data_IF_700285795916
#
_entry.id   IF_700285795916
#
_cell.length_a   1.000
_cell.length_b   1.000
_cell.length_c   1.000
_cell.angle_alpha   90.00
_cell.angle_beta   90.00
_cell.angle_gamma   90.00
#
_symmetry.space_group_name_H-M   'P 1'
#
loop_
_entity.id
_entity.type
_entity.pdbx_description
1 polymer ?
#
# COMPACT_ATOMS: atom_id res chain seq x y z
N UNK A 1 -5.47 -12.95 -17.75
CA UNK A 1 -4.50 -11.82 -17.69
C UNK A 1 -4.11 -11.25 -16.55
N UNK A 2 -3.26 -10.59 -16.50
CA UNK A 2 -2.71 -9.88 -14.88
C UNK A 2 -2.64 -8.42 -15.50
N UNK A 3 -2.72 -7.50 -14.70
CA UNK A 3 -2.70 -6.18 -15.28
C UNK A 3 -1.87 -5.82 -14.07
N UNK A 4 -1.41 -4.58 -14.17
CA UNK A 4 -0.47 -3.75 -13.31
C UNK A 4 -1.07 -2.32 -13.85
N UNK A 5 -2.09 -1.75 -13.40
CA UNK A 5 -2.60 -0.34 -13.46
C UNK A 5 -1.59 1.00 -13.39
N UNK A 6 -0.36 0.56 -12.53
CA UNK A 6 0.29 1.54 -11.85
C UNK A 6 1.67 1.28 -11.93
N UNK A 7 2.45 1.74 -12.88
CA UNK A 7 4.10 1.34 -12.41
C UNK A 7 4.74 2.83 -13.00
N UNK A 8 5.54 3.16 -12.56
CA UNK A 8 6.03 4.28 -12.57
C UNK A 8 7.83 4.11 -13.58
N UNK A 9 8.14 4.93 -14.88
CA UNK A 9 9.38 4.82 -15.14
C UNK A 9 10.43 5.43 -14.61
N UNK A 10 10.15 6.06 -13.58
CA UNK A 10 11.53 6.94 -12.91
C UNK A 10 12.81 6.46 -13.54
N UNK A 11 13.65 7.28 -14.51
CA UNK A 11 15.10 7.12 -14.42
C UNK A 11 16.10 7.13 -13.59
N UNK A 12 16.67 6.54 -13.27
CA UNK A 12 17.46 6.02 -11.83
C UNK A 12 18.72 6.00 -13.19
N UNK A 13 19.69 6.72 -12.77
CA UNK A 13 21.28 6.27 -13.17
C UNK A 13 22.33 5.12 -12.81
N UNK A 14 21.83 4.38 -11.74
CA UNK A 14 22.20 3.57 -11.02
C UNK A 14 21.73 2.22 -11.47
N UNK A 15 20.68 2.29 -12.42
CA UNK A 15 19.51 1.16 -12.45
C UNK A 15 19.09 0.74 -14.28
N UNK A 16 18.87 -0.24 -14.53
CA UNK A 16 18.25 -0.53 -15.77
C UNK A 16 17.02 -0.98 -15.13
N UNK A 17 16.26 0.35 -15.47
CA UNK A 17 14.22 0.52 -15.19
C UNK A 17 14.07 -0.02 -15.98
N UNK A 18 14.01 -0.60 -17.11
CA UNK A 18 13.43 -1.45 -18.36
C UNK A 18 13.71 -3.07 -17.77
N UNK A 19 14.63 -3.25 -17.47
CA UNK A 19 15.19 -4.76 -17.20
C UNK A 19 14.97 -5.20 -16.02
N UNK A 20 14.56 -4.28 -15.11
CA UNK A 20 13.90 -4.62 -13.61
C UNK A 20 12.87 -4.41 -13.87
N UNK A 21 12.25 -3.46 -14.33
CA UNK A 21 10.31 -3.94 -14.50
C UNK A 21 9.79 -5.14 -15.13
N UNK A 22 10.52 -5.02 -16.16
CA UNK A 22 10.30 -6.66 -16.79
C UNK A 22 10.36 -7.72 -16.29
N UNK A 23 11.73 -7.76 -15.91
CA UNK A 23 11.82 -9.44 -14.63
C UNK A 23 11.14 -9.22 -13.22
N UNK A 24 9.91 -8.15 -12.63
CA UNK A 24 9.27 -8.32 -11.88
C UNK A 24 8.12 -8.64 -12.19
N UNK A 25 7.83 -7.91 -13.64
CA UNK A 25 6.31 -8.63 -14.24
C UNK A 25 6.33 -9.71 -14.70
N UNK A 26 7.72 -10.45 -15.14
CA UNK A 26 7.75 -11.90 -15.78
C UNK A 26 7.91 -12.88 -14.42
N UNK A 27 8.40 -12.37 -13.61
CA UNK A 27 8.58 -12.96 -12.11
C UNK A 27 6.82 -13.32 -10.86
N UNK A 28 6.38 -12.02 -11.98
CA UNK A 28 4.65 -12.00 -10.84
C UNK A 28 3.80 -12.35 -11.83
N UNK A 29 4.29 -13.12 -12.96
CA UNK A 29 3.02 -13.09 -14.33
C UNK A 29 2.10 -11.96 -14.24
N UNK A 30 2.73 -10.72 -14.17
CA UNK A 30 2.08 -9.43 -14.97
C UNK A 30 2.30 -9.22 -16.37
N UNK A 31 1.03 -9.20 -16.92
CA UNK A 31 0.94 -9.31 -18.54
C UNK A 31 1.31 -8.15 -19.39
N UNK A 32 0.69 -7.01 -18.61
CA UNK A 32 0.26 -5.75 -19.12
C UNK A 32 1.04 -4.98 -17.96
N UNK A 33 1.55 -4.16 -18.32
CA UNK A 33 1.87 -2.67 -17.44
C UNK A 33 1.39 -1.10 -17.65
N UNK A 34 0.93 -0.79 -17.29
CA UNK A 34 0.22 1.10 -17.63
C UNK A 34 1.41 1.66 -17.11
N UNK A 35 2.28 2.37 -17.67
CA UNK A 35 3.47 2.94 -17.42
C UNK A 35 3.31 4.86 -17.28
N UNK A 36 3.35 5.47 -16.86
CA UNK A 36 3.61 6.83 -16.65
C UNK A 36 5.12 7.39 -15.75
N UNK A 37 5.05 8.94 -15.53
CA UNK A 37 5.65 9.39 -14.99
C UNK A 37 6.75 8.66 -15.13
N UNK A 38 7.71 9.06 -16.38
CA UNK A 38 9.62 8.64 -16.64
C UNK A 38 10.47 9.32 -16.10
N UNK A 39 10.49 10.71 -15.05
CA UNK A 39 10.96 11.63 -15.11
C UNK A 39 11.25 12.06 -13.08
N UNK A 40 11.13 13.29 -12.90
CA UNK A 40 11.23 13.83 -11.22
C UNK A 40 9.62 13.63 -11.30
N UNK A 41 9.30 13.59 -10.02
CA UNK A 41 7.89 14.09 -9.21
C UNK A 41 8.24 15.20 -8.49
N UNK A 42 8.06 16.73 -9.50
CA UNK A 42 7.92 18.26 -9.12
C UNK A 42 6.30 18.23 -8.40
N UNK A 43 6.13 18.68 -7.47
CA UNK A 43 4.40 19.55 -7.14
C UNK A 43 3.92 20.10 -8.15
N UNK A 44 4.39 20.66 -8.74
CA UNK A 44 3.83 21.87 -10.06
C UNK A 44 5.23 21.96 -10.91
N UNK A 45 5.35 20.37 -11.76
CA UNK A 45 6.49 20.84 -13.04
C UNK A 45 6.22 21.86 -13.99
N UNK A 46 6.95 21.97 -14.13
CA UNK A 46 7.11 22.85 -15.87
C UNK A 46 6.80 22.33 -16.88
N UNK A 47 6.30 22.67 -18.28
CA UNK A 47 5.26 21.55 -19.04
C UNK A 47 6.73 21.12 -19.59
N UNK A 48 7.87 21.17 -19.89
CA UNK A 48 9.22 20.97 -20.30
C UNK A 48 9.33 19.62 -19.56
N UNK A 49 9.20 19.79 -18.58
CA UNK A 49 9.41 18.40 -17.60
C UNK A 49 8.05 17.49 -17.88
N UNK A 50 7.24 17.96 -17.91
CA UNK A 50 5.97 17.15 -18.09
C UNK A 50 6.02 16.01 -19.59
N UNK A 51 6.59 16.97 -20.77
CA UNK A 51 6.74 16.55 -21.73
C UNK A 51 7.69 15.56 -21.55
N UNK A 52 9.11 15.71 -21.34
CA UNK A 52 10.11 15.02 -20.71
C UNK A 52 9.76 13.52 -20.43
N UNK A 53 8.89 13.62 -19.27
CA UNK A 53 8.43 12.76 -18.57
C UNK A 53 7.87 11.65 -19.23
N UNK A 54 6.75 12.21 -20.04
CA UNK A 54 6.07 11.17 -21.12
C UNK A 54 6.91 10.36 -22.67
N UNK A 55 7.87 11.21 -22.92
CA UNK A 55 8.60 10.86 -23.89
C UNK A 55 9.40 9.59 -22.99
N UNK A 56 10.16 9.65 -21.83
CA UNK A 56 10.85 8.71 -21.34
C UNK A 56 9.81 7.24 -21.14
N UNK A 57 8.47 7.86 -20.48
CA UNK A 57 7.40 6.56 -20.45
C UNK A 57 7.34 5.79 -21.65
N UNK A 58 6.77 7.01 -22.77
CA UNK A 58 6.52 6.31 -23.73
C UNK A 58 7.66 5.34 -24.60
N UNK A 59 8.78 5.70 -24.30
CA UNK A 59 10.08 5.18 -24.70
C UNK A 59 10.50 3.84 -24.40
N UNK A 60 9.73 4.16 -22.72
CA UNK A 60 9.92 2.70 -22.17
C UNK A 60 9.13 1.35 -22.40
N UNK A 61 7.68 2.10 -22.90
CA UNK A 61 6.72 1.22 -23.37
C UNK A 61 6.97 0.76 -24.88
N UNK A 62 7.76 1.85 -25.54
CA UNK A 62 8.01 0.87 -27.07
C UNK A 62 9.24 -0.01 -26.69
N UNK A 63 10.37 0.22 -25.78
CA UNK A 63 11.20 -0.71 -25.58
C UNK A 63 11.08 -2.18 -24.88
N UNK A 64 9.75 -1.99 -23.92
CA UNK A 64 9.37 -3.10 -23.40
C UNK A 64 8.91 -4.85 -24.35
N UNK A 65 8.29 -4.27 -25.33
CA UNK A 65 8.36 -5.48 -26.53
C UNK A 65 6.99 -6.40 -26.11
N UNK A 66 5.94 -4.86 -26.16
CA UNK A 66 4.22 -5.31 -25.99
C UNK A 66 3.87 -5.68 -24.16
N UNK A 67 4.96 -5.45 -22.89
CA UNK A 67 4.19 -5.39 -21.77
C UNK A 67 3.78 -4.30 -21.35
N UNK A 68 4.31 -2.58 -21.83
CA UNK A 68 4.05 -1.53 -21.45
C UNK A 68 2.43 -0.72 -22.14
N UNK A 69 1.58 -0.63 -21.53
CA UNK A 69 0.67 0.86 -22.34
C UNK A 69 1.16 1.71 -21.46
N UNK A 70 0.85 2.93 -22.36
CA UNK A 70 0.93 4.27 -21.63
C UNK A 70 0.15 4.90 -21.45
N UNK A 71 -0.01 5.62 -19.81
CA UNK A 71 -0.69 6.70 -19.67
C UNK A 71 -0.22 7.93 -19.73
N UNK A 72 -0.73 8.85 -20.17
CA UNK A 72 -0.61 10.63 -20.53
C UNK A 72 -0.07 11.06 -18.95
N UNK A 73 1.18 11.78 -18.84
CA UNK A 73 1.36 12.48 -17.37
C UNK A 73 0.79 13.57 -17.80
N UNK A 74 -0.03 14.21 -17.23
CA UNK A 74 -0.39 15.70 -17.18
C UNK A 74 -0.56 16.36 -16.00
N UNK A 75 -0.09 18.16 -15.82
CA UNK A 75 -0.34 18.38 -14.72
C UNK A 75 -1.91 19.65 -15.40
N UNK A 76 -2.58 19.96 -14.37
CA UNK A 76 -3.39 20.89 -14.29
C UNK A 76 -3.41 22.08 -14.39
N UNK A 77 -2.00 22.34 -14.03
CA UNK A 77 -1.50 24.10 -14.20
C UNK A 77 -0.81 24.68 -14.98
N UNK A 78 -0.16 23.41 -15.87
CA UNK A 78 0.33 23.69 -17.39
C UNK A 78 -0.39 23.80 -18.22
N UNK A 79 -0.18 25.42 -18.90
CA UNK A 79 -0.89 25.69 -19.58
C UNK A 79 -0.51 25.20 -21.00
N UNK A 80 0.53 24.55 -21.14
CA UNK A 80 0.57 23.61 -22.21
C UNK A 80 -0.25 22.36 -22.45
N UNK A 81 -1.04 21.97 -21.15
CA UNK A 81 -1.86 20.68 -20.89
C UNK A 81 -2.21 20.19 -21.88
N UNK A 82 -3.03 20.58 -22.88
CA UNK A 82 -4.27 20.20 -23.76
C UNK A 82 -2.85 19.70 -24.91
N UNK A 83 -2.37 20.20 -25.28
CA UNK A 83 -1.04 20.06 -26.66
C UNK A 83 -0.74 19.13 -26.29
N UNK A 84 -0.02 18.85 -24.97
CA UNK A 84 0.68 17.14 -24.21
C UNK A 84 -0.34 16.15 -24.76
N UNK A 85 -1.47 16.48 -24.22
CA UNK A 85 -2.55 15.52 -24.34
C UNK A 85 -2.42 15.11 -25.91
N UNK A 86 -2.82 16.08 -26.69
CA UNK A 86 -3.29 16.24 -28.53
C UNK A 86 -1.87 14.73 -28.61
N UNK A 87 -0.16 15.08 -28.31
CA UNK A 87 0.93 14.69 -28.43
C UNK A 87 0.37 13.29 -28.34
N UNK A 88 0.23 13.19 -26.62
CA UNK A 88 0.37 11.84 -26.02
C UNK A 88 -0.30 11.29 -26.38
N UNK A 89 -1.71 11.61 -26.99
CA UNK A 89 -2.61 10.29 -27.85
C UNK A 89 -2.46 10.34 -29.06
N UNK A 90 -1.93 11.19 -29.84
CA UNK A 90 -2.12 11.19 -31.51
C UNK A 90 -1.04 10.49 -31.92
N UNK A 91 0.41 10.68 -30.77
CA UNK A 91 1.25 10.56 -31.59
C UNK A 91 2.63 9.33 -30.57
N UNK A 92 1.97 9.26 -29.08
CA UNK A 92 2.76 8.09 -28.47
C UNK A 92 2.03 7.47 -28.00
N UNK A 93 0.97 7.04 -28.57
CA UNK A 93 -0.34 6.26 -28.10
C UNK A 93 -0.76 5.76 -26.56
N UNK A 94 -1.11 6.81 -26.21
CA UNK A 94 -1.60 7.11 -24.47
C UNK A 94 -2.99 6.42 -24.74
N UNK A 95 -3.38 5.67 -24.03
CA UNK A 95 -4.59 5.34 -23.24
C UNK A 95 -5.08 5.17 -22.30
N UNK A 96 -4.71 6.11 -21.71
CA UNK A 96 -5.55 7.00 -20.43
C UNK A 96 -4.41 8.24 -19.86
N UNK A 97 -4.67 8.49 -18.91
CA UNK A 97 -4.20 9.76 -18.25
C UNK A 97 -3.51 9.74 -16.78
N UNK A 98 -2.73 10.20 -16.65
CA UNK A 98 -2.29 9.97 -15.11
C UNK A 98 -2.27 11.63 -14.57
N UNK A 99 -2.75 11.96 -13.25
CA UNK A 99 -2.20 13.37 -12.40
C UNK A 99 -1.63 12.94 -11.45
N UNK A 100 -0.61 13.12 -11.20
CA UNK A 100 0.19 13.08 -9.67
C UNK A 100 0.47 13.84 -8.69
N UNK A 101 -0.12 15.66 -9.34
CA UNK A 101 -0.22 16.67 -8.02
C UNK A 101 -0.80 17.42 -8.89
N UNK A 102 -0.48 18.73 -7.84
CA UNK A 102 -1.02 20.45 -8.99
C UNK A 102 -2.77 20.17 -9.23
N UNK A 103 -3.15 19.40 -8.27
CA UNK A 103 -4.91 19.69 -8.77
C UNK A 103 -5.34 20.54 -8.26
N UNK A 104 -4.96 21.41 -7.48
CA UNK A 104 -5.40 23.63 -6.92
C UNK A 104 -4.20 24.14 -7.65
N UNK A 105 -5.40 24.66 -7.97
CA UNK A 105 -4.47 26.45 -8.22
C UNK A 105 -3.98 27.06 -7.03
N UNK A 106 -3.11 28.29 -7.22
CA UNK A 106 -2.76 28.79 -6.05
C UNK A 106 -4.09 29.53 -5.22
N UNK A 107 -4.56 29.13 -5.54
CA UNK A 107 -6.46 30.06 -4.58
C UNK A 107 -7.20 28.95 -4.27
N UNK A 108 -6.45 27.60 -4.32
CA UNK A 108 -7.01 26.15 -4.03
C UNK A 108 -8.21 25.52 -5.04
N UNK A 109 -8.60 25.88 -6.23
CA UNK A 109 -9.30 26.03 -7.21
C UNK A 109 -8.96 24.19 -7.80
N UNK A 110 -10.21 23.61 -7.77
CA UNK A 110 -9.81 22.64 -8.82
C UNK A 110 -10.52 22.62 -10.30
N UNK A 111 -10.77 23.54 -10.61
CA UNK A 111 -11.39 24.37 -12.54
C UNK A 111 -10.51 23.47 -13.03
N UNK A 112 -9.40 24.10 -13.15
CA UNK A 112 -8.44 23.41 -13.87
C UNK A 112 -8.06 22.10 -14.37
N UNK A 113 -8.26 21.38 -12.95
CA UNK A 113 -8.23 19.83 -12.57
C UNK A 113 -9.64 18.87 -13.67
N UNK A 114 -10.69 20.03 -13.05
CA UNK A 114 -11.94 19.16 -13.59
C UNK A 114 -11.78 19.58 -15.44
N UNK A 115 -11.26 20.51 -15.68
CA UNK A 115 -11.66 21.00 -17.05
C UNK A 115 -10.12 19.72 -18.08
N UNK A 116 -9.23 19.21 -17.11
CA UNK A 116 -8.19 18.36 -17.79
C UNK A 116 -9.16 16.71 -17.93
N UNK A 117 -9.28 16.56 -16.29
CA UNK A 117 -10.31 15.36 -16.26
C UNK A 117 -11.62 15.37 -17.63
N UNK A 118 -12.96 16.30 -17.82
CA UNK A 118 -14.06 16.31 -18.46
C UNK A 118 -13.21 15.90 -19.78
N UNK A 119 -11.86 16.82 -20.41
CA UNK A 119 -11.23 16.60 -22.05
C UNK A 119 -10.93 14.71 -21.74
N UNK A 120 -10.23 14.30 -20.65
CA UNK A 120 -10.02 13.47 -21.16
C UNK A 120 -11.19 12.14 -21.40
N UNK A 121 -12.10 12.26 -19.94
CA UNK A 121 -13.41 11.73 -20.38
C UNK A 121 -14.43 11.67 -21.86
N UNK A 122 -14.22 12.58 -22.47
CA UNK A 122 -14.64 13.25 -23.91
C UNK A 122 -13.93 12.62 -24.93
N UNK A 123 -12.69 12.03 -24.47
CA UNK A 123 -11.81 11.10 -25.50
C UNK A 123 -12.02 9.75 -24.91
N UNK A 124 -12.81 9.37 -24.17
CA UNK A 124 -12.92 8.13 -23.63
C UNK A 124 -11.84 7.32 -23.06
N UNK A 125 -10.83 8.72 -22.28
CA UNK A 125 -9.33 7.86 -21.45
C UNK A 125 -10.04 8.36 -20.03
N UNK A 126 -9.49 6.47 -19.63
CA UNK A 126 -9.36 6.88 -17.99
C UNK A 126 -8.52 7.57 -17.43
N UNK A 127 -8.88 8.17 -16.13
CA UNK A 127 -8.00 9.12 -15.10
C UNK A 127 -7.38 8.18 -13.89
N UNK A 128 -6.23 8.14 -13.80
CA UNK A 128 -5.34 7.54 -12.53
C UNK A 128 -4.76 8.86 -11.92
N UNK A 129 -5.64 9.13 -10.93
CA UNK A 129 -4.90 10.14 -9.73
C UNK A 129 -4.50 9.65 -8.52
N UNK A 130 -3.61 10.66 -8.42
CA UNK A 130 -2.96 10.27 -6.92
C UNK A 130 -3.41 11.02 -5.97
N UNK A 131 -3.67 9.99 -5.11
CA UNK A 131 -4.45 10.07 -3.88
C UNK A 131 -3.72 9.75 -2.46
N UNK A 132 -3.92 10.51 -1.48
CA UNK A 132 -3.61 10.39 -0.22
C UNK A 132 -3.75 11.22 1.10
N UNK A 133 -3.72 10.37 2.30
CA UNK A 133 -4.05 11.15 3.64
C UNK A 133 -2.88 11.21 4.47
N UNK A 134 -1.64 12.05 4.26
CA UNK A 134 -0.61 11.92 5.16
C UNK A 134 -0.99 12.59 6.43
N UNK A 135 -0.82 12.10 7.65
CA UNK A 135 -1.07 12.23 8.54
C UNK A 135 -0.56 13.78 9.72
N UNK A 136 0.34 14.39 9.12
CA UNK A 136 0.57 15.79 8.72
C UNK A 136 -0.26 16.40 8.18
N UNK A 137 -1.14 16.28 7.38
CA UNK A 137 -1.79 17.02 6.55
C UNK A 137 -0.83 16.87 4.82
N UNK A 138 -1.60 16.88 3.88
CA UNK A 138 -1.24 16.76 2.45
C UNK A 138 -0.45 17.98 2.24
N UNK A 139 0.82 17.81 0.90
CA UNK A 139 1.71 19.12 0.65
C UNK A 139 0.43 19.78 -0.16
N UNK A 140 1.14 20.82 -0.86
CA UNK A 140 -0.34 21.33 -1.89
C UNK A 140 0.38 20.95 -2.94
N UNK A 141 -1.29 21.20 -3.58
CA UNK A 141 -1.54 20.18 -5.09
C UNK A 141 -1.71 18.79 -4.55
N UNK A 142 -1.97 18.29 -3.22
CA UNK A 142 -2.21 16.70 -3.18
C UNK A 142 -3.70 16.85 -3.00
N UNK A 143 -4.15 15.79 -3.42
CA UNK A 143 -5.75 15.85 -3.00
C UNK A 143 -5.95 14.20 -1.77
N UNK A 144 -7.10 14.42 -1.08
CA UNK A 144 -7.28 13.11 -0.64
C UNK A 144 -8.49 12.58 -0.82
N UNK A 145 -8.99 11.25 -0.69
CA UNK A 145 -10.26 10.92 -1.02
C UNK A 145 -11.52 11.84 -1.39
N UNK A 146 -11.85 12.65 -0.14
CA UNK A 146 -12.81 13.37 -0.13
C UNK A 146 -12.66 14.45 -1.34
N UNK A 147 -11.23 15.20 -1.64
CA UNK A 147 -11.45 15.81 -3.31
C UNK A 147 -11.16 14.95 -4.09
N UNK A 148 -10.68 13.48 -4.34
CA UNK A 148 -11.10 12.95 -5.14
C UNK A 148 -12.99 12.30 -5.50
N UNK A 149 -13.58 12.20 -4.65
CA UNK A 149 -15.14 12.15 -4.76
C UNK A 149 -15.88 13.69 -5.48
N UNK A 150 -15.29 14.85 -4.83
CA UNK A 150 -15.51 15.77 -5.49
C UNK A 150 -15.17 15.87 -7.15
N UNK A 151 -14.09 16.10 -7.37
CA UNK A 151 -13.56 15.58 -8.97
C UNK A 151 -14.45 14.44 -9.45
N UNK A 152 -14.56 13.73 -9.52
CA UNK A 152 -15.26 12.38 -10.10
C UNK A 152 -17.18 12.66 -9.80
N UNK A 153 -17.35 13.20 -9.11
CA UNK A 153 -18.87 13.73 -8.92
C UNK A 153 -18.72 15.25 -10.08
N UNK A 154 -18.06 15.92 -10.16
CA UNK A 154 -17.87 17.16 -10.94
C UNK A 154 -17.44 16.30 -13.02
N UNK A 155 -17.01 14.75 -12.77
CA UNK A 155 -16.61 14.78 -14.07
C UNK A 155 -17.24 12.98 -14.20
N UNK A 156 -18.84 13.30 -14.38
CA UNK A 156 -19.55 11.70 -13.92
C UNK A 156 -19.23 10.74 -15.68
N UNK A 157 -19.03 11.48 -16.19
CA UNK A 157 -18.79 10.40 -17.60
C UNK A 157 -17.42 10.21 -17.73
N UNK A 158 -16.22 10.60 -16.91
CA UNK A 158 -14.82 9.78 -17.23
C UNK A 158 -14.97 9.17 -15.81
N UNK A 159 -14.42 7.98 -16.21
CA UNK A 159 -14.00 6.77 -15.54
C UNK A 159 -12.72 6.94 -14.48
N UNK A 160 -12.43 7.72 -13.85
CA UNK A 160 -12.16 8.39 -12.55
C UNK A 160 -11.09 7.15 -11.59
N UNK A 161 -9.99 7.00 -11.12
CA UNK A 161 -9.15 5.88 -10.46
C UNK A 161 -8.35 6.32 -9.65
N UNK A 162 -8.57 6.34 -7.96
CA UNK A 162 -8.08 7.05 -6.91
C UNK A 162 -6.88 5.96 -6.65
N UNK A 163 -5.60 6.59 -6.74
CA UNK A 163 -4.61 5.62 -6.62
C UNK A 163 -4.24 5.57 -5.23
N UNK A 164 -3.90 4.71 -4.22
CA UNK A 164 -3.34 4.01 -3.48
C UNK A 164 -5.30 3.53 -2.15
N UNK A 165 -5.87 3.98 -2.81
CA UNK A 165 -7.28 4.05 -2.10
C UNK A 165 -7.36 5.16 -1.01
N UNK A 166 -6.90 6.42 -1.59
CA UNK A 166 -6.77 7.52 -0.38
C UNK A 166 -5.33 7.06 0.54
N UNK A 167 -4.60 6.57 0.08
CA UNK A 167 -2.84 6.20 1.14
C UNK A 167 -3.47 5.45 2.54
N UNK A 168 -5.01 5.79 3.07
CA UNK A 168 -5.54 5.16 3.98
C UNK A 168 -6.73 4.24 3.65
N UNK A 169 -7.01 3.30 3.17
CA UNK A 169 -7.80 2.79 2.66
C UNK A 169 -9.47 2.71 3.87
N UNK A 170 -9.14 3.27 5.27
CA UNK A 170 -10.28 3.05 5.88
C UNK A 170 -11.24 4.22 5.45
N UNK A 171 -10.37 5.55 5.17
CA UNK A 171 -10.58 6.78 5.04
C UNK A 171 -12.25 6.33 3.33
N UNK A 172 -11.32 5.68 2.75
CA UNK A 172 -12.14 5.82 1.44
C UNK A 172 -13.03 4.45 1.40
N UNK A 173 -13.69 4.07 2.50
CA UNK A 173 -14.77 2.79 2.77
C UNK A 173 -16.05 3.94 2.85
N UNK A 174 -17.06 3.70 2.14
CA UNK A 174 -18.26 4.44 2.17
C UNK A 174 -18.17 6.23 1.44
N UNK A 175 -17.45 6.23 1.13
CA UNK A 175 -17.21 8.16 0.93
C UNK A 175 -17.64 7.67 -1.05
N UNK A 176 -16.90 6.34 -1.62
CA UNK A 176 -17.28 6.06 -2.88
C UNK A 176 -18.56 5.57 -3.19
N UNK A 177 -18.89 4.83 -2.01
CA UNK A 177 -20.08 3.56 -2.49
C UNK A 177 -21.26 3.92 -3.34
N UNK A 178 -21.82 4.93 -2.83
CA UNK A 178 -23.19 5.35 -3.06
C UNK A 178 -23.35 6.37 -4.41
N UNK A 179 -22.35 7.14 -4.68
CA UNK A 179 -23.06 8.15 -5.40
C UNK A 179 -21.80 8.35 -6.70
N UNK A 180 -21.17 7.73 -6.62
CA UNK A 180 -19.83 7.60 -7.65
C UNK A 180 -19.74 6.57 -8.40
N UNK A 181 -20.83 6.10 -9.19
CA UNK A 181 -20.42 4.91 -10.33
C UNK A 181 -19.10 5.05 -10.94
N UNK A 182 -18.86 5.97 -11.62
CA UNK A 182 -17.75 6.17 -12.46
C UNK A 182 -16.27 5.90 -11.49
N UNK A 183 -16.23 6.26 -10.36
CA UNK A 183 -15.19 6.35 -9.63
C UNK A 183 -14.55 4.42 -9.16
N UNK A 184 -13.78 4.60 -9.40
CA UNK A 184 -12.64 3.28 -8.78
C UNK A 184 -11.52 3.48 -7.81
N UNK A 185 -10.95 2.44 -7.57
CA UNK A 185 -9.87 2.32 -6.69
C UNK A 185 -8.22 1.59 -6.57
N UNK A 186 -6.84 2.16 -7.18
CA UNK A 186 -6.27 1.09 -6.91
C UNK A 186 -5.86 0.28 -4.81
N UNK A 187 -5.30 -0.77 -5.07
CA UNK A 187 -4.94 -1.22 -3.89
C UNK A 187 -3.25 -0.85 -3.41
N UNK A 188 -2.26 -0.02 -4.21
CA UNK A 188 -1.38 -0.33 -3.78
C UNK A 188 -0.51 0.46 -3.05
N UNK A 189 0.77 1.38 -3.51
CA UNK A 189 1.15 2.57 -2.63
C UNK A 189 1.54 2.48 -1.29
N UNK A 190 1.33 1.45 -0.56
CA UNK A 190 1.74 1.21 1.02
C UNK A 190 2.04 0.10 1.74
N UNK A 191 1.70 -0.32 2.57
CA UNK A 191 2.25 -1.78 2.96
C UNK A 191 0.94 -2.50 3.37
N UNK A 192 1.06 -4.04 3.09
CA UNK A 192 0.13 -4.58 2.80
C UNK A 192 -0.91 -4.92 4.47
N UNK A 193 -1.88 -4.72 4.26
CA UNK A 193 -2.44 -4.72 5.41
C UNK A 193 -3.48 -5.14 5.14
N UNK A 194 -3.53 -6.53 6.28
CA UNK A 194 -4.93 -7.26 6.62
C UNK A 194 -6.31 -6.69 6.16
N UNK A 195 -7.38 -6.99 5.22
CA UNK A 195 -8.62 -6.20 5.31
C UNK A 195 -8.89 -5.18 4.50
N UNK A 196 -8.05 -5.35 3.73
CA UNK A 196 -8.08 -4.22 2.47
C UNK A 196 -8.04 -4.55 1.04
N UNK A 197 -8.38 -5.12 0.85
CA UNK A 197 -8.67 -5.56 -0.26
C UNK A 197 -10.24 -6.00 0.00
N UNK A 198 -10.27 -7.19 0.77
CA UNK A 198 -11.34 -7.67 1.21
C UNK A 198 -12.55 -6.44 1.55
N UNK A 199 -12.42 -5.81 2.51
CA UNK A 199 -12.94 -4.33 2.97
C UNK A 199 -13.68 -3.55 1.54
N UNK A 200 -12.58 -3.19 0.57
CA UNK A 200 -12.77 -2.32 -0.41
C UNK A 200 -13.63 -3.30 -1.78
N UNK A 201 -13.82 -4.46 -1.62
CA UNK A 201 -14.44 -5.18 -2.51
C UNK A 201 -15.98 -5.52 -1.86
N UNK A 202 -16.27 -5.61 -0.81
CA UNK A 202 -17.41 -5.60 0.18
C UNK A 202 -17.89 -4.03 0.08
N UNK A 203 -17.29 -2.74 0.08
CA UNK A 203 -18.03 -1.85 0.21
C UNK A 203 -17.80 -0.96 -0.79
N UNK A 204 -17.26 -1.19 -2.53
CA UNK A 204 -17.31 -0.39 -3.35
C UNK A 204 -17.62 -2.22 -4.98
N UNK A 205 -17.75 -2.93 -4.36
CA UNK A 205 -17.82 -4.28 -5.37
C UNK A 205 -16.95 -4.23 -6.40
N UNK A 206 -16.48 -5.82 -6.07
CA UNK A 206 -15.24 -6.20 -7.03
C UNK A 206 -14.81 -5.57 -7.98
N UNK A 207 -15.74 -5.03 -8.98
CA UNK A 207 -16.27 -4.30 -10.30
C UNK A 207 -15.13 -2.90 -10.28
N UNK A 208 -15.09 -2.19 -9.13
CA UNK A 208 -14.42 -1.42 -8.79
C UNK A 208 -12.87 -1.02 -8.61
N UNK A 209 -12.79 -2.17 -8.26
CA UNK A 209 -11.06 -2.22 -7.44
C UNK A 209 -10.14 -2.87 -8.19
N UNK A 210 -9.24 -1.92 -8.28
CA UNK A 210 -7.90 -2.41 -9.06
C UNK A 210 -6.67 -2.66 -8.95
N UNK A 211 -5.41 -3.87 -9.53
CA UNK A 211 -4.80 -4.11 -9.11
C UNK A 211 -3.72 -3.04 -10.00
N UNK A 212 -2.78 -2.35 -9.14
CA UNK A 212 -1.74 -1.62 -8.94
C UNK A 212 -0.44 -2.21 -8.07
N UNK A 213 1.20 -1.71 -8.48
CA UNK A 213 2.01 -2.28 -7.22
C UNK A 213 2.71 -1.26 -7.06
N UNK A 214 2.28 0.56 -8.01
CA UNK A 214 3.42 1.72 -7.40
C UNK A 214 5.03 1.40 -7.83
N UNK A 215 5.14 0.40 -8.98
CA UNK A 215 6.50 -0.14 -8.93
C UNK A 215 7.44 1.36 -9.14
N UNK A 216 8.56 0.44 -8.89
CA UNK A 216 9.52 1.46 -8.37
C UNK A 216 9.51 2.02 -7.16
N UNK A 217 9.04 2.30 -6.60
CA UNK A 217 8.13 2.72 -4.91
C UNK A 217 8.24 1.45 -4.28
N UNK A 218 7.19 0.35 -4.52
CA UNK A 218 6.61 -0.42 -3.78
C UNK A 218 7.57 -2.17 -4.69
N UNK A 219 7.26 -3.26 -3.79
CA UNK A 219 7.78 -4.78 -4.75
C UNK A 219 6.72 -4.85 -5.37
N UNK A 220 6.50 -5.41 -5.95
CA UNK A 220 5.64 -6.02 -6.94
C UNK A 220 4.66 -7.21 -6.42
N UNK A 221 5.65 -8.15 -5.85
CA UNK A 221 5.00 -9.20 -5.24
C UNK A 221 4.26 -9.36 -3.83
N UNK A 222 4.56 -7.86 -2.65
CA UNK A 222 3.97 -7.53 -1.99
C UNK A 222 2.86 -7.02 -1.87
N UNK A 223 2.65 -5.59 -2.74
CA UNK A 223 1.41 -5.42 -3.67
C UNK A 223 0.43 -6.33 -4.26
N UNK A 224 0.68 -7.64 -4.98
CA UNK A 224 0.07 -8.86 -5.53
C UNK A 224 -0.04 -9.57 -4.68
N UNK A 225 0.24 -9.45 -3.44
CA UNK A 225 0.30 -10.06 -2.26
C UNK A 225 -1.03 -10.30 -1.75
N UNK A 226 -1.55 -8.76 -1.32
CA UNK A 226 -2.93 -8.27 -0.84
C UNK A 226 -3.98 -8.73 -1.56
N UNK A 227 -4.10 -8.65 -2.84
CA UNK A 227 -4.99 -9.59 -3.53
C UNK A 227 -5.31 -10.96 -3.55
N UNK A 228 -3.88 -11.83 -3.87
CA UNK A 228 -3.83 -13.00 -4.03
C UNK A 228 -4.50 -13.45 -2.39
N UNK A 229 -4.08 -13.28 -1.55
CA UNK A 229 -4.06 -13.86 -0.13
C UNK A 229 -5.31 -12.97 0.36
N UNK A 230 -6.42 -12.14 -0.51
CA UNK A 230 -7.50 -11.70 -0.19
C UNK A 230 -8.89 -12.60 0.40
N UNK A 231 -9.52 -12.92 1.01
CA UNK A 231 -10.55 -13.35 1.68
C UNK A 231 -11.97 -13.04 0.53
N UNK A 232 -11.81 -12.99 -0.65
CA UNK A 232 -12.80 -12.62 -1.66
C UNK A 232 -12.64 -14.13 -2.39
N UNK A 233 -14.08 -13.88 -3.15
CA UNK A 233 -13.96 -15.08 -4.57
C UNK A 233 -12.99 -15.21 -5.07
N UNK A 234 -12.61 -16.57 -5.90
CA UNK A 234 -11.51 -16.07 -6.94
C UNK A 234 -12.32 -15.52 -8.38
N UNK A 235 -13.66 -15.64 -8.72
CA UNK A 235 -13.89 -14.40 -9.44
C UNK A 235 -13.85 -13.54 -8.93
N UNK A 236 -13.84 -12.34 -8.29
CA UNK A 236 -14.03 -10.97 -7.61
C UNK A 236 -12.18 -11.25 -7.63
N UNK A 237 -11.65 -12.12 -7.35
CA UNK A 237 -10.18 -12.13 -7.21
C UNK A 237 -9.24 -11.57 -8.55
N UNK A 238 -10.29 -12.64 -9.70
CA UNK A 238 -9.60 -11.88 -11.04
C UNK A 238 -9.82 -10.97 -11.92
N UNK A 239 -11.23 -10.17 -11.48
CA UNK A 239 -11.69 -8.82 -12.15
C UNK A 239 -10.73 -7.77 -11.34
N UNK A 240 -10.45 -8.17 -9.79
CA UNK A 240 -9.37 -6.97 -9.11
C UNK A 240 -7.57 -7.09 -10.11
N UNK A 241 -7.28 -8.17 -10.68
CA UNK A 241 -6.07 -8.50 -10.95
C UNK A 241 -6.12 -8.10 -12.43
N UNK A 242 -7.16 -8.27 -13.40
CA UNK A 242 -6.77 -7.33 -14.42
C UNK A 242 -8.04 -7.84 -15.24
N UNK A 243 -8.95 -8.42 -14.36
CA UNK A 243 -10.33 -7.86 -15.44
C UNK A 243 -11.08 -6.72 -15.72
N UNK A 244 -10.53 -5.84 -14.33
CA UNK A 244 -11.90 -4.66 -14.03
C UNK A 244 -10.83 -3.74 -15.14
N UNK A 245 -9.51 -3.47 -15.04
CA UNK A 245 -8.31 -3.37 -15.82
C UNK A 245 -8.66 -2.87 -17.26
N UNK A 246 -8.63 -4.50 -17.87
CA UNK A 246 -9.08 -4.75 -18.89
C UNK A 246 -10.29 -3.87 -19.80
N UNK A 247 -11.55 -3.79 -19.00
CA UNK A 247 -12.80 -3.14 -19.54
C UNK A 247 -12.60 -1.51 -18.79
N UNK A 248 -11.81 -0.93 -18.02
CA UNK A 248 -12.04 0.49 -17.76
C UNK A 248 -10.78 0.64 -18.57
N UNK A 249 -9.84 0.40 -19.33
CA UNK A 249 -8.89 0.72 -20.43
C UNK A 249 -8.85 0.40 -21.72
N UNK A 250 -9.80 -0.49 -21.81
CA UNK A 250 -10.22 -1.21 -23.26
C UNK A 250 -9.16 -2.26 -23.70
N UNK A 251 -8.26 -3.08 -23.25
CA UNK A 251 -7.29 -4.09 -23.13
C UNK A 251 -7.92 -5.33 -23.46
N UNK A 252 -6.87 -5.69 -24.79
CA UNK A 252 -7.17 -6.94 -25.54
C UNK A 252 -6.55 -8.04 -24.47
N UNK A 253 -7.31 -9.39 -24.32
CA UNK A 253 -6.63 -10.62 -23.99
C UNK A 253 -5.28 -10.40 -23.88
N UNK A 254 -4.60 -10.54 -23.18
CA UNK A 254 -3.08 -10.54 -23.13
C UNK A 254 -2.84 -11.82 -22.17
N UNK A 255 -2.38 -13.38 -23.54
CA UNK A 255 -1.88 -14.16 -22.56
C UNK A 255 -0.52 -14.30 -21.18
N UNK A 256 -0.79 -14.65 -20.01
CA UNK A 256 0.16 -14.26 -19.27
C UNK A 256 1.78 -14.63 -19.58
N UNK A 257 2.61 -13.83 -19.67
CA UNK A 257 4.01 -14.09 -20.19
C UNK A 257 4.15 -14.98 -19.25
N UNK A 258 5.75 -15.89 -19.45
CA UNK A 258 6.37 -16.88 -18.94
C UNK A 258 6.25 -16.41 -17.68
N UNK A 259 5.78 -17.08 -16.54
CA UNK A 259 6.20 -16.77 -15.33
C UNK A 259 8.06 -17.18 -14.79
N UNK A 260 8.78 -16.42 -14.98
CA UNK A 260 10.29 -16.94 -14.29
C UNK A 260 9.79 -17.78 -13.19
N UNK A 261 10.83 -19.06 -13.37
CA UNK A 261 10.84 -19.68 -12.05
C UNK A 261 11.06 -19.17 -11.08
N UNK A 262 10.58 -18.63 -9.86
CA UNK A 262 11.14 -18.39 -8.20
C UNK A 262 12.03 -18.87 -8.41
N UNK A 263 13.22 -18.58 -7.82
CA UNK A 263 14.41 -18.93 -7.34
C UNK A 263 14.02 -19.54 -5.90
N UNK A 264 14.60 -21.09 -5.86
CA UNK A 264 14.56 -21.41 -4.65
C UNK A 264 15.46 -20.73 -3.59
N UNK A 265 14.76 -20.58 -2.60
CA UNK A 265 15.75 -20.27 -1.22
C UNK A 265 16.28 -21.43 -0.80
N UNK A 266 17.21 -21.33 -1.27
CA UNK A 266 18.20 -22.60 -0.79
C UNK A 266 18.87 -22.70 0.48
N UNK A 267 18.49 -23.57 1.66
CA UNK A 267 19.19 -23.44 2.86
C UNK A 267 18.53 -22.17 4.15
N UNK A 268 17.27 -21.97 3.34
CA UNK A 268 16.61 -21.13 4.39
C UNK A 268 17.14 -21.90 5.93
N UNK A 269 16.55 -20.81 7.15
CA UNK A 269 17.07 -21.34 8.37
C UNK A 269 15.60 -21.75 8.70
N UNK A 270 15.70 -22.92 10.10
CA UNK A 270 14.64 -23.49 10.09
C UNK A 270 13.71 -22.61 10.21
N UNK A 271 12.43 -23.07 10.16
CA UNK A 271 11.01 -22.16 9.58
C UNK A 271 10.03 -22.56 11.01
N UNK A 272 10.40 -23.16 11.94
CA UNK A 272 9.95 -23.29 13.26
C UNK A 272 9.90 -22.47 14.61
N UNK A 273 10.41 -21.30 13.86
CA UNK A 273 10.33 -20.20 15.09
C UNK A 273 9.85 -19.02 14.41
N UNK A 274 8.65 -18.52 14.93
CA UNK A 274 8.44 -17.52 14.56
C UNK A 274 8.58 -16.27 15.63
N UNK A 275 9.67 -15.40 15.32
CA UNK A 275 10.52 -14.32 15.77
C UNK A 275 9.95 -12.86 16.37
N UNK A 276 8.42 -13.15 16.01
CA UNK A 276 7.60 -12.00 16.27
C UNK A 276 6.59 -12.01 16.13
N UNK A 277 5.25 -12.48 16.70
CA UNK A 277 3.91 -11.97 16.60
C UNK A 277 2.69 -11.50 17.85
N UNK A 278 1.72 -11.46 17.35
CA UNK A 278 0.86 -10.66 18.57
C UNK A 278 -0.38 -11.71 18.43
N UNK A 279 -0.93 -11.17 20.13
CA UNK A 279 -1.89 -11.53 20.31
C UNK A 279 -2.67 -10.43 20.67
N UNK A 280 -4.36 -10.43 21.01
CA UNK A 280 -5.30 -9.52 21.43
C UNK A 280 -5.54 -8.86 20.32
N UNK A 281 -6.51 -7.61 20.91
CA UNK A 281 -7.34 -6.66 20.27
C UNK A 281 -6.44 -5.36 20.30
N UNK A 282 -6.82 -4.73 19.07
CA UNK A 282 -6.36 -3.51 18.27
C UNK A 282 -7.25 -2.49 18.49
N UNK A 283 -7.43 -1.09 19.46
CA UNK A 283 -8.48 -0.53 20.11
C UNK A 283 -9.23 0.27 18.83
N UNK A 284 -8.89 0.57 17.93
CA UNK A 284 -9.09 1.70 16.54
C UNK A 284 -9.90 0.70 15.58
N UNK A 285 -9.96 -0.46 15.60
CA UNK A 285 -11.30 -1.20 14.66
C UNK A 285 -11.11 -2.68 15.15
N UNK A 286 -12.24 -3.30 14.50
CA UNK A 286 -12.18 -4.65 14.96
C UNK A 286 -11.79 -5.07 13.71
N UNK A 287 -11.35 -6.58 14.22
CA UNK A 287 -10.73 -7.55 13.50
C UNK A 287 -10.46 -9.10 13.91
N UNK A 288 -9.89 -9.82 13.47
CA UNK A 288 -9.86 -11.20 13.17
C UNK A 288 -9.00 -11.77 14.77
N UNK A 289 -9.41 -10.98 16.02
CA UNK A 289 -7.79 -10.97 16.69
C UNK A 289 -8.19 -12.50 17.41
N UNK A 290 -6.89 -13.06 18.14
CA UNK A 290 -6.81 -14.44 18.40
C UNK A 290 -6.74 -14.46 19.84
N UNK A 291 -7.06 -14.85 20.45
CA UNK A 291 -6.56 -15.40 22.23
C UNK A 291 -5.55 -16.14 21.94
N UNK A 292 -4.27 -16.55 22.83
CA UNK A 292 -3.50 -17.18 22.94
C UNK A 292 -3.65 -18.42 22.63
N UNK A 293 -4.47 -19.03 22.82
CA UNK A 293 -4.70 -20.58 22.70
C UNK A 293 -5.06 -20.79 20.82
N UNK A 294 -5.96 -19.84 20.69
CA UNK A 294 -6.19 -19.80 19.03
C UNK A 294 -4.66 -19.76 18.39
N UNK A 295 -4.17 -18.66 18.80
CA UNK A 295 -2.65 -18.56 18.10
C UNK A 295 -1.53 -19.85 18.69
N UNK A 296 -1.68 -20.82 19.60
CA UNK A 296 -0.89 -21.69 19.49
C UNK A 296 -1.26 -22.72 19.10
N UNK A 297 -3.13 -22.83 18.38
CA UNK A 297 -3.32 -24.17 17.59
C UNK A 297 -2.84 -23.65 16.17
N UNK A 298 -2.96 -22.19 15.85
CA UNK A 298 -2.48 -21.79 14.35
C UNK A 298 -0.92 -22.07 14.47
N UNK A 299 -0.14 -21.65 15.00
CA UNK A 299 1.18 -21.99 15.42
C UNK A 299 1.67 -23.24 15.15
N UNK A 300 0.63 -24.52 15.47
CA UNK A 300 0.42 -25.73 15.41
C UNK A 300 0.63 -26.08 14.29
N UNK A 301 -0.05 -26.04 13.72
CA UNK A 301 -1.12 -26.12 12.10
C UNK A 301 -0.09 -25.72 11.47
N UNK A 302 0.96 -24.37 11.15
CA UNK A 302 1.77 -24.25 10.47
C UNK A 302 3.43 -24.85 10.90
N UNK A 303 3.30 -25.70 11.71
CA UNK A 303 4.55 -26.41 12.09
C UNK A 303 5.17 -25.27 12.73
N UNK A 304 5.00 -24.30 13.28
CA UNK A 304 5.59 -23.63 14.38
C UNK A 304 5.93 -24.18 15.46
N UNK A 305 6.77 -24.55 16.46
CA UNK A 305 7.31 -24.61 17.81
C UNK A 305 7.39 -23.79 18.76
N UNK A 306 7.90 -22.85 18.15
CA UNK A 306 8.47 -21.32 19.05
C UNK A 306 7.62 -19.85 18.62
N UNK A 307 7.15 -19.09 18.80
CA UNK A 307 6.73 -17.97 18.65
C UNK A 307 7.40 -16.62 20.35
N UNK A 308 7.69 -15.73 19.97
CA UNK A 308 7.83 -14.81 20.64
C UNK A 308 6.85 -14.03 20.78
N UNK A 309 5.82 -13.88 21.18
CA UNK A 309 4.64 -13.07 21.57
C UNK A 309 4.27 -12.11 22.26
N UNK A 310 4.09 -10.76 21.66
CA UNK A 310 3.29 -9.78 22.54
C UNK A 310 1.93 -9.40 23.27
N UNK A 311 0.97 -8.91 23.94
CA UNK A 311 -0.18 -9.05 23.59
C UNK A 311 -0.76 -7.35 23.06
N UNK A 312 -1.11 -6.81 22.30
CA UNK A 312 -1.56 -5.92 21.76
C UNK A 312 -2.15 -4.86 23.15
N UNK A 313 -2.72 -5.47 24.08
CA UNK A 313 -4.03 -4.99 24.89
C UNK A 313 -2.48 -4.08 26.23
N UNK A 314 -1.28 -4.71 26.11
CA UNK A 314 -0.50 -3.73 26.62
C UNK A 314 0.39 -2.87 26.61
N UNK A 315 0.20 -2.37 24.84
CA UNK A 315 0.34 -1.47 24.57
C UNK A 315 -0.50 0.12 25.36
N UNK A 316 -1.58 -0.16 25.79
CA UNK A 316 -2.50 0.93 25.79
C UNK A 316 -2.36 1.16 27.30
N UNK A 317 -2.28 0.18 28.09
CA UNK A 317 -2.04 0.30 29.72
C UNK A 317 -0.96 0.88 30.35
N UNK A 318 -1.75 1.76 31.12
CA UNK A 318 -0.94 2.20 32.12
C UNK A 318 0.20 1.31 33.21
N UNK A 319 -0.81 0.54 33.58
CA UNK A 319 -0.30 -0.55 34.76
C UNK A 319 -0.15 -1.96 33.87
N UNK A 320 1.20 -1.63 33.46
CA UNK A 320 1.88 -2.53 33.03
C UNK A 320 2.31 -3.96 33.86
N UNK A 321 2.43 -4.00 34.79
CA UNK A 321 2.64 -5.30 35.56
C UNK A 321 1.35 -6.09 35.45
N UNK A 322 0.37 -5.47 35.70
CA UNK A 322 -1.05 -5.89 35.79
C UNK A 322 -1.51 -6.65 34.29
N UNK A 323 -1.49 -5.73 33.24
CA UNK A 323 -2.01 -6.40 31.79
C UNK A 323 -0.42 -7.42 31.50
N UNK A 324 0.71 -7.23 31.64
CA UNK A 324 1.75 -8.33 31.64
C UNK A 324 1.57 -9.33 32.48
N UNK A 325 0.78 -9.33 33.72
CA UNK A 325 -0.04 -11.03 34.45
C UNK A 325 -0.84 -10.93 33.67
N UNK A 326 -1.44 -10.38 33.24
CA UNK A 326 -3.38 -10.98 33.02
C UNK A 326 -2.46 -11.60 31.27
N UNK A 327 -2.01 -11.16 30.40
CA UNK A 327 -1.12 -11.75 29.49
C UNK A 327 -0.91 -13.41 29.26
N UNK A 328 0.65 -13.22 30.68
CA UNK A 328 0.92 -14.58 31.35
C UNK A 328 0.19 -15.56 31.26
N UNK A 329 -1.50 -15.42 32.06
CA UNK A 329 -2.33 -16.53 33.06
C UNK A 329 -3.03 -16.58 31.18
N UNK A 330 -3.34 -15.27 30.40
CA UNK A 330 -4.05 -16.13 29.29
C UNK A 330 -3.32 -16.79 28.22
N UNK A 331 -2.15 -16.66 28.36
CA UNK A 331 -0.76 -17.51 27.92
C UNK A 331 -0.35 -19.29 28.41
N UNK A 332 -1.14 -19.37 29.83
CA UNK A 332 -0.90 -20.52 30.54
C UNK A 332 -1.42 -21.78 29.96
N UNK A 333 -0.76 -22.48 29.81
CA UNK A 333 -1.01 -23.72 28.64
C UNK A 333 -0.79 -23.67 27.40
N UNK A 334 -0.48 -22.67 26.53
CA UNK A 334 -0.30 -22.55 25.35
C UNK A 334 1.38 -23.45 25.40
N UNK A 335 1.78 -24.29 24.44
CA UNK A 335 2.73 -24.79 24.01
C UNK A 335 4.10 -23.91 23.19
N UNK A 336 3.84 -23.50 22.59
CA UNK A 336 4.83 -22.78 21.33
C UNK A 336 4.75 -20.88 21.66
N UNK A 337 3.83 -20.85 22.85
CA UNK A 337 4.33 -18.90 22.62
C UNK A 337 5.13 -18.65 24.11
N UNK A 338 6.15 -18.36 23.45
CA UNK A 338 6.64 -17.44 24.28
C UNK A 338 6.75 -15.81 24.65
N UNK A 339 6.20 -15.69 25.53
CA UNK A 339 5.86 -14.38 25.71
C UNK A 339 6.86 -13.44 26.00
N UNK A 340 6.43 -12.30 25.42
CA UNK A 340 7.28 -10.71 25.94
C UNK A 340 6.56 -9.89 26.83
N UNK A 341 7.29 -9.42 27.82
CA UNK A 341 6.30 -8.79 28.55
C UNK A 341 7.04 -7.31 28.10
N UNK A 342 5.51 -6.75 27.82
CA UNK A 342 5.66 -4.90 27.76
C UNK A 342 6.26 -3.99 29.01
N UNK A 343 7.20 -3.37 28.50
CA UNK A 343 8.16 -2.27 30.01
C UNK A 343 8.16 -0.77 28.93
N UNK A 344 8.21 -0.28 29.75
CA UNK A 344 8.17 1.34 29.59
C UNK A 344 9.78 2.02 30.64
N UNK A 345 10.74 2.81 30.39
CA UNK A 345 11.77 3.70 30.79
C UNK A 345 10.90 4.55 31.73
N UNK A 346 9.63 4.95 31.03
CA UNK A 346 9.24 5.83 31.50
C UNK A 346 7.91 5.43 32.82
N UNK A 347 7.65 4.58 33.09
CA UNK A 347 6.95 3.33 33.98
C UNK A 347 7.73 3.78 35.47
N UNK A 348 7.69 4.57 36.61
CA UNK A 348 8.18 4.84 37.47
C UNK A 348 8.45 3.23 38.41
N UNK A 349 7.45 2.74 38.72
CA UNK A 349 7.45 0.99 38.58
C UNK A 349 8.74 0.19 37.57
N UNK A 350 9.24 0.53 36.66
CA UNK A 350 10.04 -0.67 35.99
C UNK A 350 10.13 -1.85 36.40
N UNK A 351 11.75 -0.65 37.10
CA UNK A 351 12.20 -1.90 38.17
C UNK A 351 11.64 -3.29 38.84
N UNK A 352 10.87 -2.66 39.42
CA UNK A 352 10.03 -3.87 40.47
C UNK A 352 9.06 -4.42 39.07
N UNK A 353 8.77 -4.23 38.46
CA UNK A 353 7.89 -5.11 37.52
C UNK A 353 8.83 -6.29 36.93
N UNK A 354 10.07 -5.34 36.35
CA UNK A 354 11.08 -6.93 35.22
C UNK A 354 11.41 -7.55 36.29
N UNK A 355 11.50 -7.15 38.00
CA UNK A 355 11.89 -8.16 38.77
C UNK A 355 10.63 -9.17 39.09
N UNK A 356 10.06 -8.71 38.94
CA UNK A 356 8.53 -9.72 39.07
C UNK A 356 8.26 -10.49 37.99
N UNK A 357 8.23 -9.95 36.82
CA UNK A 357 7.84 -10.92 35.73
C UNK A 357 9.05 -11.69 35.06
N UNK A 358 10.37 -11.58 35.00
CA UNK A 358 11.53 -12.00 34.20
C UNK A 358 11.60 -13.51 34.30
N UNK A 359 11.20 -14.38 35.30
CA UNK A 359 10.70 -15.68 35.33
C UNK A 359 9.93 -16.15 34.45
N UNK A 360 8.71 -15.47 34.14
CA UNK A 360 7.58 -15.96 33.28
C UNK A 360 7.85 -15.22 31.66
N UNK A 361 8.71 -14.51 31.36
CA UNK A 361 8.79 -13.77 30.09
C UNK A 361 9.85 -14.23 29.34
N UNK A 362 10.25 -14.63 27.98
CA UNK A 362 10.89 -14.98 27.24
C UNK A 362 11.66 -13.84 26.60
N UNK A 363 11.49 -12.48 27.07
CA UNK A 363 11.69 -11.09 27.01
C UNK A 363 11.05 -9.90 26.70
N UNK A 364 11.56 -8.90 26.57
CA UNK A 364 11.21 -7.39 26.59
C UNK A 364 10.64 -6.58 24.77
N UNK A 365 9.46 -6.49 25.51
CA UNK A 365 8.86 -5.29 24.24
C UNK A 365 8.69 -4.42 24.41
N UNK A 366 9.33 -3.12 23.62
CA UNK A 366 9.39 -1.85 24.33
C UNK A 366 8.57 -0.89 22.77
N UNK A 367 7.91 -0.06 23.66
CA UNK A 367 7.40 1.31 21.92
C UNK A 367 7.44 2.54 22.00
N UNK A 368 9.24 3.12 21.78
CA UNK A 368 8.77 4.05 21.75
C UNK A 368 7.96 5.60 21.70
N UNK A 369 7.46 4.89 19.87
CA UNK A 369 6.74 5.92 19.82
C UNK A 369 5.26 5.90 20.19
N UNK A 370 4.83 4.85 20.75
CA UNK A 370 3.69 4.92 21.06
C UNK A 370 3.37 4.84 23.01
N UNK A 371 4.89 4.79 23.72
CA UNK A 371 4.42 5.27 25.05
C UNK A 371 5.47 6.86 25.02
N UNK A 372 5.55 7.62 24.32
CA UNK A 372 6.15 8.81 23.91
C UNK A 372 7.54 8.70 24.37
N UNK A 373 8.29 8.39 24.63
CA UNK A 373 9.47 8.59 24.61
C UNK A 373 10.68 8.09 23.45
N UNK A 374 12.02 8.80 23.92
CA UNK A 374 13.31 8.66 22.70
C UNK A 374 14.14 7.56 22.50
N UNK A 375 14.00 6.76 22.16
CA UNK A 375 15.19 5.12 22.13
C UNK A 375 16.70 5.59 22.30
N UNK A 376 17.25 6.61 22.09
CA UNK A 376 18.80 7.14 21.91
C UNK A 376 18.31 8.45 23.13
N UNK A 377 17.60 8.26 23.92
CA UNK A 377 17.69 9.58 25.09
C UNK A 377 18.94 8.86 26.10
N UNK A 378 19.73 9.15 26.61
CA UNK A 378 20.98 8.65 27.81
C UNK A 378 20.65 8.61 28.85
N UNK A 379 19.19 9.29 29.56
CA UNK A 379 18.55 8.82 30.51
C UNK A 379 17.97 7.57 30.49
N UNK A 380 17.69 6.68 29.64
CA UNK A 380 17.17 5.61 29.39
C UNK A 380 18.49 4.46 29.56
N UNK A 381 19.56 4.72 29.33
CA UNK A 381 20.86 3.40 29.18
C UNK A 381 20.78 2.63 30.30
N UNK A 382 20.20 3.30 31.57
CA UNK A 382 20.04 2.36 32.76
C UNK A 382 19.05 1.08 32.89
N UNK A 383 17.73 1.66 31.85
CA UNK A 383 16.78 0.47 31.43
C UNK A 383 17.56 -0.44 30.99
N UNK A 384 18.27 -0.08 29.90
CA UNK A 384 18.86 -1.48 28.99
C UNK A 384 20.03 -2.01 29.66
N UNK A 385 20.46 -1.86 30.51
CA UNK A 385 21.54 -2.40 31.22
C UNK A 385 20.86 -2.96 32.08
N UNK A 386 19.91 -2.76 32.95
CA UNK A 386 19.00 -3.19 33.64
C UNK A 386 18.56 -4.92 33.09
N UNK A 387 17.40 -4.59 31.87
CA UNK A 387 16.86 -5.36 30.54
C UNK A 387 18.01 -6.73 30.77
N UNK A 388 19.45 -6.29 30.24
CA UNK A 388 20.75 -7.24 29.86
C UNK A 388 21.11 -8.20 30.67
N UNK A 389 21.01 -7.18 31.90
CA UNK A 389 21.28 -7.99 33.38
C UNK A 389 20.40 -9.24 33.99
N UNK A 390 19.56 -8.81 33.49
CA UNK A 390 18.26 -9.76 34.06
C UNK A 390 18.06 -10.90 32.80
#
# INVERSE_FOLDING_TARGET
MIVDIHVHALNRSDRDILAEITRQCRVNGVSVALVSLGGSAAAYPESDVVARANDIAAKFVEDSNGLGRFLAYLSPQDPRWRDELDRCVNDLGAIGVKILNSFQDAAGSFDNAVRVIREAGRRGLPVLMHTFQATGGNPPGNITITDFAYLAEACPDTQVIAAHAGGNWRHSLGVLRDRLPNAHVDCCGYYPERMLVDSLVADLGAERVLFGSDLIGRSQASQMAKVVFADIPDAARKLVLGGNAARVFGLEEVPPGPAGPLRPLEGLPDSSVEHFCFVGQWPYYDGPWVTPQELDDLLGAAGIQTAYTGDFSTLFRQDLERANNQFLEAARGCRRIAPLATLSPLATNWRSTLRRLRDGFAGVLVFPYMHNWQLDAPEHADFFRALADA
#
